data_IF_497232278243
#
_entry.id   IF_497232278243
#
_cell.length_a   1.000
_cell.length_b   1.000
_cell.length_c   1.000
_cell.angle_alpha   90.00
_cell.angle_beta   90.00
_cell.angle_gamma   90.00
#
_symmetry.space_group_name_H-M   'P 1'
#
loop_
_entity.id
_entity.type
_entity.pdbx_description
1 polymer ?
2 polymer ?
3 non-polymer ?
4 non-polymer ?
5 water ?
#
# COMPACT_ATOMS: atom_id res chain seq x y z
N UNK A 1 -8.21 25.76 2.23
CA UNK A 1 -8.82 24.96 3.28
C UNK A 1 -8.24 23.55 3.50
N UNK A 2 -7.52 22.98 2.53
CA UNK A 2 -6.81 21.70 2.81
C UNK A 2 -5.53 21.99 3.57
N UNK A 3 -5.35 21.36 4.74
CA UNK A 3 -4.25 21.70 5.64
C UNK A 3 -3.09 20.70 5.61
N UNK A 4 -3.21 19.59 4.87
CA UNK A 4 -2.16 18.58 4.84
C UNK A 4 -1.55 18.40 3.46
N UNK A 5 -2.07 19.07 2.43
CA UNK A 5 -1.65 18.81 1.06
C UNK A 5 -0.15 19.01 0.85
N UNK A 6 0.41 20.07 1.44
CA UNK A 6 1.81 20.40 1.16
C UNK A 6 2.71 19.56 2.05
N UNK A 7 2.22 19.17 3.22
CA UNK A 7 2.95 18.22 4.05
C UNK A 7 3.06 16.89 3.34
N UNK A 8 1.94 16.39 2.82
CA UNK A 8 1.96 15.12 2.11
C UNK A 8 2.80 15.20 0.86
N UNK A 9 2.89 16.38 0.23
CA UNK A 9 3.73 16.49 -0.94
C UNK A 9 5.21 16.48 -0.56
N UNK A 10 5.53 16.92 0.66
CA UNK A 10 6.95 17.03 1.02
C UNK A 10 7.48 15.77 1.68
N UNK A 11 6.62 14.95 2.26
CA UNK A 11 7.07 13.70 2.87
C UNK A 11 6.95 12.51 1.92
N UNK A 12 6.35 12.68 0.75
CA UNK A 12 6.24 11.57 -0.19
C UNK A 12 7.61 10.99 -0.49
N UNK A 13 7.79 9.67 -0.35
CA UNK A 13 9.11 9.10 -0.61
C UNK A 13 9.47 9.08 -2.09
N UNK A 14 10.78 9.15 -2.34
CA UNK A 14 11.32 9.03 -3.68
C UNK A 14 11.16 7.60 -4.19
N UNK A 15 11.34 7.44 -5.51
CA UNK A 15 11.12 6.14 -6.12
C UNK A 15 12.27 5.18 -5.80
N UNK A 16 11.91 3.94 -5.52
CA UNK A 16 12.85 2.89 -5.15
C UNK A 16 13.15 2.02 -6.37
N UNK A 17 14.43 1.68 -6.54
CA UNK A 17 14.83 0.77 -7.60
C UNK A 17 14.93 -0.66 -7.11
N UNK A 18 14.65 -1.61 -8.02
CA UNK A 18 14.73 -3.02 -7.67
C UNK A 18 16.15 -3.55 -7.72
N UNK A 19 16.98 -3.04 -8.63
CA UNK A 19 18.26 -3.65 -8.87
C UNK A 19 18.20 -4.96 -9.63
N UNK A 20 17.08 -5.25 -10.29
CA UNK A 20 16.94 -6.48 -11.05
C UNK A 20 17.83 -6.44 -12.29
N UNK A 21 18.47 -7.57 -12.55
CA UNK A 21 19.30 -7.73 -13.74
C UNK A 21 18.41 -8.11 -14.92
N UNK A 22 18.11 -7.13 -15.76
CA UNK A 22 17.11 -7.26 -16.83
C UNK A 22 17.70 -7.89 -18.09
N UNK A 23 18.86 -8.53 -17.95
CA UNK A 23 19.50 -9.29 -19.01
C UNK A 23 19.44 -10.79 -18.74
N UNK A 24 19.42 -11.20 -17.47
CA UNK A 24 19.17 -12.59 -17.15
C UNK A 24 17.82 -13.03 -17.71
N UNK A 25 17.64 -14.31 -18.00
CA UNK A 25 16.31 -14.80 -18.34
C UNK A 25 15.41 -14.87 -17.11
N UNK A 26 14.17 -14.42 -17.27
CA UNK A 26 13.25 -14.38 -16.14
C UNK A 26 12.90 -15.79 -15.67
N UNK A 27 12.93 -15.98 -14.35
CA UNK A 27 12.35 -17.15 -13.70
C UNK A 27 11.35 -16.69 -12.64
N UNK A 28 10.48 -17.61 -12.26
CA UNK A 28 9.64 -17.41 -11.08
C UNK A 28 10.45 -16.92 -9.89
N UNK A 29 11.55 -17.61 -9.59
CA UNK A 29 12.33 -17.30 -8.39
C UNK A 29 12.99 -15.93 -8.51
N UNK A 30 13.54 -15.63 -9.68
CA UNK A 30 14.21 -14.33 -9.82
C UNK A 30 13.21 -13.18 -9.69
N UNK A 31 12.03 -13.35 -10.24
CA UNK A 31 11.04 -12.28 -10.21
C UNK A 31 10.49 -12.07 -8.81
N UNK A 32 10.12 -13.16 -8.14
CA UNK A 32 9.57 -13.01 -6.80
C UNK A 32 10.64 -12.53 -5.81
N UNK A 33 11.87 -13.04 -5.93
CA UNK A 33 12.95 -12.53 -5.09
C UNK A 33 13.16 -11.04 -5.30
N UNK A 34 13.26 -10.60 -6.56
CA UNK A 34 13.44 -9.18 -6.83
C UNK A 34 12.32 -8.35 -6.22
N UNK A 35 11.07 -8.84 -6.36
CA UNK A 35 9.96 -8.16 -5.71
C UNK A 35 10.12 -8.09 -4.20
N UNK A 36 10.56 -9.17 -3.56
CA UNK A 36 10.80 -9.13 -2.13
C UNK A 36 11.85 -8.08 -1.73
N UNK A 37 12.93 -7.98 -2.49
CA UNK A 37 13.98 -6.99 -2.22
C UNK A 37 13.40 -5.58 -2.31
N UNK A 38 12.81 -5.27 -3.47
CA UNK A 38 12.10 -4.00 -3.64
C UNK A 38 11.13 -3.73 -2.49
N UNK A 39 10.33 -4.74 -2.12
CA UNK A 39 9.43 -4.60 -0.98
C UNK A 39 10.12 -4.20 0.32
N UNK A 40 11.27 -4.81 0.62
CA UNK A 40 12.05 -4.44 1.81
C UNK A 40 12.41 -2.96 1.80
N UNK A 41 12.96 -2.49 0.69
CA UNK A 41 13.44 -1.11 0.69
C UNK A 41 12.30 -0.11 0.60
N UNK A 42 11.20 -0.48 -0.06
CA UNK A 42 10.03 0.37 0.01
C UNK A 42 9.47 0.42 1.43
N UNK A 43 9.48 -0.71 2.14
CA UNK A 43 9.00 -0.72 3.51
C UNK A 43 9.82 0.21 4.41
N UNK A 44 11.13 0.27 4.18
CA UNK A 44 11.93 1.22 4.96
C UNK A 44 11.44 2.65 4.71
N UNK A 45 11.14 2.95 3.46
CA UNK A 45 10.68 4.32 3.19
C UNK A 45 9.26 4.55 3.65
N UNK A 46 8.42 3.53 3.64
CA UNK A 46 7.06 3.67 4.15
C UNK A 46 7.08 3.93 5.65
N UNK A 47 8.01 3.33 6.36
CA UNK A 47 8.11 3.60 7.81
C UNK A 47 8.54 5.05 8.06
N UNK A 48 9.49 5.57 7.26
CA UNK A 48 9.89 6.96 7.46
C UNK A 48 8.75 7.91 7.11
N UNK A 49 7.97 7.55 6.10
CA UNK A 49 6.81 8.35 5.68
C UNK A 49 5.73 8.35 6.75
N UNK A 50 5.35 7.16 7.22
CA UNK A 50 4.34 7.03 8.28
C UNK A 50 4.75 7.82 9.52
N UNK A 51 6.05 7.80 9.85
CA UNK A 51 6.54 8.50 11.03
C UNK A 51 6.39 10.01 10.84
N UNK A 52 6.45 10.47 9.59
CA UNK A 52 6.33 11.90 9.34
C UNK A 52 4.88 12.36 9.14
N UNK A 53 3.91 11.44 9.07
CA UNK A 53 2.50 11.79 8.87
C UNK A 53 1.92 12.41 10.14
N UNK A 54 1.50 13.66 10.09
CA UNK A 54 1.06 14.34 11.32
C UNK A 54 0.08 13.54 12.18
N UNK A 55 0.43 13.39 13.45
CA UNK A 55 -0.38 12.67 14.40
C UNK A 55 0.02 11.22 14.59
N UNK A 56 0.64 10.61 13.57
CA UNK A 56 0.95 9.18 13.63
C UNK A 56 1.88 8.85 14.81
N UNK A 57 2.94 9.65 15.01
CA UNK A 57 3.90 9.41 16.07
C UNK A 57 3.29 9.59 17.46
N UNK A 58 2.09 10.15 17.55
CA UNK A 58 1.40 10.33 18.82
C UNK A 58 0.59 9.12 19.23
N UNK A 59 0.29 8.22 18.31
CA UNK A 59 -0.26 6.93 18.68
C UNK A 59 0.76 6.18 19.54
N UNK A 60 0.28 5.26 20.38
CA UNK A 60 1.21 4.42 21.12
C UNK A 60 2.08 3.65 20.13
N UNK A 61 3.37 3.51 20.46
CA UNK A 61 4.31 2.85 19.56
C UNK A 61 3.84 1.47 19.12
N UNK A 62 3.09 0.77 19.97
CA UNK A 62 2.58 -0.56 19.64
C UNK A 62 1.49 -0.46 18.58
N UNK A 63 0.73 0.63 18.62
CA UNK A 63 -0.26 0.90 17.58
C UNK A 63 0.40 1.28 16.26
N UNK A 64 1.46 2.09 16.31
CA UNK A 64 2.22 2.39 15.10
C UNK A 64 2.74 1.12 14.43
N UNK A 65 3.24 0.19 15.23
CA UNK A 65 3.73 -1.07 14.67
C UNK A 65 2.58 -1.85 14.07
N UNK A 66 1.47 -1.98 14.81
CA UNK A 66 0.29 -2.70 14.32
C UNK A 66 -0.15 -2.13 12.97
N UNK A 67 -0.27 -0.81 12.89
CA UNK A 67 -0.79 -0.19 11.69
C UNK A 67 0.12 -0.48 10.49
N UNK A 68 1.43 -0.38 10.68
CA UNK A 68 2.33 -0.61 9.54
C UNK A 68 2.31 -2.10 9.15
N UNK A 69 2.32 -2.98 10.14
CA UNK A 69 2.27 -4.42 9.87
C UNK A 69 1.02 -4.77 9.06
N UNK A 70 -0.12 -4.15 9.38
CA UNK A 70 -1.37 -4.46 8.70
C UNK A 70 -1.46 -3.82 7.30
N UNK A 71 -0.99 -2.59 7.13
CA UNK A 71 -1.31 -1.84 5.92
C UNK A 71 -0.17 -1.68 4.92
N UNK A 72 1.03 -2.24 5.17
CA UNK A 72 2.11 -2.04 4.20
C UNK A 72 1.73 -2.58 2.82
N UNK A 73 1.04 -3.72 2.76
CA UNK A 73 0.68 -4.31 1.47
C UNK A 73 -0.28 -3.39 0.71
N UNK A 74 -1.31 -2.90 1.39
CA UNK A 74 -2.25 -2.00 0.74
C UNK A 74 -1.58 -0.71 0.26
N UNK A 75 -0.75 -0.11 1.14
CA UNK A 75 -0.06 1.12 0.75
C UNK A 75 0.80 0.90 -0.50
N UNK A 76 1.52 -0.22 -0.54
CA UNK A 76 2.45 -0.43 -1.62
C UNK A 76 1.74 -0.79 -2.92
N UNK A 77 0.68 -1.59 -2.84
CA UNK A 77 -0.12 -1.88 -4.04
C UNK A 77 -0.72 -0.59 -4.60
N UNK A 78 -1.23 0.29 -3.74
CA UNK A 78 -1.84 1.53 -4.20
C UNK A 78 -0.80 2.42 -4.84
N UNK A 79 0.38 2.56 -4.21
CA UNK A 79 1.45 3.37 -4.79
C UNK A 79 1.85 2.81 -6.15
N UNK A 80 1.95 1.48 -6.24
CA UNK A 80 2.40 0.87 -7.48
C UNK A 80 1.38 1.08 -8.60
N UNK A 81 0.09 0.97 -8.28
CA UNK A 81 -0.93 1.30 -9.24
C UNK A 81 -0.80 2.73 -9.75
N UNK A 82 -0.61 3.67 -8.82
CA UNK A 82 -0.38 5.06 -9.23
C UNK A 82 0.83 5.17 -10.16
N UNK A 83 1.94 4.50 -9.82
CA UNK A 83 3.11 4.58 -10.70
C UNK A 83 2.79 4.02 -12.09
N UNK A 84 2.07 2.91 -12.15
CA UNK A 84 1.70 2.30 -13.42
C UNK A 84 0.89 3.27 -14.25
N UNK A 85 -0.04 3.96 -13.59
CA UNK A 85 -0.85 4.98 -14.25
C UNK A 85 0.01 6.08 -14.81
N UNK A 86 0.81 6.73 -13.95
CA UNK A 86 1.56 7.90 -14.39
C UNK A 86 2.63 7.57 -15.43
N UNK A 87 3.14 6.33 -15.46
CA UNK A 87 4.30 6.05 -16.31
C UNK A 87 3.99 5.22 -17.55
N UNK A 88 3.09 4.25 -17.47
CA UNK A 88 2.74 3.47 -18.65
C UNK A 88 1.24 3.43 -18.91
N UNK A 89 0.52 4.42 -18.40
CA UNK A 89 -0.94 4.51 -18.57
C UNK A 89 -1.64 3.20 -18.22
N UNK A 90 -1.15 2.52 -17.17
CA UNK A 90 -1.76 1.32 -16.63
C UNK A 90 -1.78 0.16 -17.61
N UNK A 91 -0.93 0.16 -18.62
CA UNK A 91 -0.83 -0.97 -19.53
C UNK A 91 0.08 -2.07 -18.99
N UNK A 92 1.00 -1.76 -18.08
CA UNK A 92 1.92 -2.71 -17.48
C UNK A 92 2.08 -2.37 -16.01
N UNK A 93 2.55 -3.32 -15.22
CA UNK A 93 2.69 -3.08 -13.79
C UNK A 93 4.09 -2.52 -13.51
N UNK A 94 4.15 -1.27 -13.05
CA UNK A 94 5.43 -0.56 -12.87
C UNK A 94 5.93 -0.68 -11.44
N UNK A 95 6.43 -1.88 -11.08
CA UNK A 95 6.90 -2.10 -9.71
C UNK A 95 8.01 -1.13 -9.36
N UNK A 96 8.93 -0.93 -10.29
CA UNK A 96 10.10 -0.06 -10.14
C UNK A 96 10.55 0.31 -11.52
N UNK A 97 11.27 1.42 -11.68
CA UNK A 97 11.70 1.80 -13.03
C UNK A 97 12.44 0.70 -13.74
N UNK A 98 13.15 -0.14 -13.02
CA UNK A 98 13.90 -1.26 -13.58
C UNK A 98 13.23 -2.61 -13.34
N UNK A 99 12.00 -2.64 -12.83
CA UNK A 99 11.18 -3.85 -12.84
C UNK A 99 9.77 -3.46 -13.23
N UNK A 100 9.50 -3.55 -14.54
CA UNK A 100 8.17 -3.44 -15.11
C UNK A 100 7.71 -4.82 -15.53
N UNK A 101 6.51 -5.19 -15.13
CA UNK A 101 5.91 -6.45 -15.54
C UNK A 101 5.07 -6.21 -16.80
N UNK A 102 5.46 -6.85 -17.91
CA UNK A 102 4.61 -7.05 -19.06
C UNK A 102 3.84 -8.36 -18.87
N UNK A 103 3.01 -8.70 -19.86
CA UNK A 103 2.26 -9.95 -19.82
C UNK A 103 3.14 -11.17 -19.54
N UNK A 104 4.26 -11.29 -20.24
CA UNK A 104 5.16 -12.44 -20.08
C UNK A 104 5.61 -12.60 -18.63
N UNK A 105 6.12 -11.50 -18.04
CA UNK A 105 6.56 -11.56 -16.65
C UNK A 105 5.42 -11.90 -15.72
N UNK A 106 4.22 -11.37 -15.98
CA UNK A 106 3.08 -11.74 -15.18
C UNK A 106 2.87 -13.24 -15.21
N UNK A 107 3.08 -13.88 -16.37
CA UNK A 107 2.96 -15.34 -16.43
C UNK A 107 4.08 -16.03 -15.66
N UNK A 108 5.33 -15.64 -15.90
CA UNK A 108 6.45 -16.32 -15.26
C UNK A 108 6.43 -16.13 -13.76
N UNK A 109 5.93 -14.99 -13.28
CA UNK A 109 5.88 -14.70 -11.85
C UNK A 109 5.12 -15.73 -11.04
N UNK A 110 4.24 -16.52 -11.66
CA UNK A 110 3.42 -17.51 -10.95
C UNK A 110 2.25 -16.87 -10.22
N UNK A 111 2.06 -15.56 -10.34
CA UNK A 111 0.97 -14.86 -9.69
C UNK A 111 0.17 -14.04 -10.73
N UNK A 112 -0.10 -14.67 -11.87
CA UNK A 112 -0.69 -13.99 -13.02
C UNK A 112 -2.03 -13.34 -12.69
N UNK A 113 -2.94 -14.12 -12.09
CA UNK A 113 -4.29 -13.60 -11.85
C UNK A 113 -4.27 -12.41 -10.89
N UNK A 114 -3.37 -12.42 -9.92
CA UNK A 114 -3.23 -11.29 -8.99
C UNK A 114 -2.68 -10.06 -9.71
N UNK A 115 -1.76 -10.28 -10.65
CA UNK A 115 -1.20 -9.18 -11.45
C UNK A 115 -2.28 -8.56 -12.30
N UNK A 116 -3.13 -9.39 -12.92
CA UNK A 116 -4.24 -8.87 -13.71
C UNK A 116 -5.18 -8.04 -12.82
N UNK A 117 -5.50 -8.54 -11.62
CA UNK A 117 -6.38 -7.77 -10.72
C UNK A 117 -5.75 -6.44 -10.36
N UNK A 118 -4.43 -6.41 -10.18
CA UNK A 118 -3.76 -5.17 -9.79
C UNK A 118 -3.66 -4.20 -10.96
N UNK A 119 -3.56 -4.74 -12.19
CA UNK A 119 -3.57 -3.87 -13.37
C UNK A 119 -4.96 -3.28 -13.59
N UNK A 120 -6.01 -4.06 -13.28
CA UNK A 120 -7.37 -3.52 -13.36
C UNK A 120 -7.53 -2.38 -12.36
N UNK A 121 -6.95 -2.54 -11.19
CA UNK A 121 -7.00 -1.47 -10.20
C UNK A 121 -6.34 -0.20 -10.75
N UNK A 122 -5.15 -0.34 -11.37
CA UNK A 122 -4.53 0.85 -11.97
C UNK A 122 -5.41 1.46 -13.07
N UNK A 123 -6.14 0.63 -13.79
CA UNK A 123 -7.02 1.16 -14.81
C UNK A 123 -8.09 2.04 -14.14
N UNK A 124 -8.48 1.71 -12.92
CA UNK A 124 -9.40 2.60 -12.22
C UNK A 124 -8.82 4.01 -12.06
N UNK A 125 -7.50 4.12 -11.84
CA UNK A 125 -6.89 5.44 -11.79
C UNK A 125 -7.04 6.15 -13.14
N UNK A 126 -6.93 5.35 -14.22
CA UNK A 126 -7.03 5.95 -15.55
C UNK A 126 -8.43 6.51 -15.75
N UNK A 127 -9.45 5.73 -15.38
CA UNK A 127 -10.82 6.13 -15.66
C UNK A 127 -11.25 7.29 -14.79
N UNK A 128 -10.89 7.25 -13.50
CA UNK A 128 -11.25 8.32 -12.58
C UNK A 128 -10.43 9.59 -12.81
N UNK A 129 -9.29 9.50 -13.48
CA UNK A 129 -8.37 10.61 -13.66
C UNK A 129 -8.01 11.17 -12.28
N UNK A 130 -7.41 10.29 -11.48
CA UNK A 130 -7.00 10.65 -10.14
C UNK A 130 -5.84 11.63 -10.19
N UNK A 131 -5.97 12.73 -9.47
CA UNK A 131 -4.93 13.73 -9.37
C UNK A 131 -3.93 13.36 -8.29
N UNK A 132 -2.75 13.98 -8.37
CA UNK A 132 -1.68 13.68 -7.42
C UNK A 132 -2.10 13.96 -5.99
N UNK A 133 -2.89 15.02 -5.78
CA UNK A 133 -3.34 15.44 -4.46
C UNK A 133 -4.34 14.44 -3.88
N UNK A 134 -5.27 13.98 -4.73
CA UNK A 134 -6.19 12.93 -4.30
C UNK A 134 -5.42 11.64 -3.97
N UNK A 135 -4.43 11.30 -4.81
CA UNK A 135 -3.62 10.11 -4.57
C UNK A 135 -2.94 10.19 -3.21
N UNK A 136 -2.31 11.34 -2.90
CA UNK A 136 -1.59 11.46 -1.64
C UNK A 136 -2.54 11.34 -0.46
N UNK A 137 -3.72 11.93 -0.55
CA UNK A 137 -4.67 11.84 0.56
C UNK A 137 -5.14 10.40 0.76
N UNK A 138 -5.47 9.72 -0.32
CA UNK A 138 -5.98 8.36 -0.19
C UNK A 138 -4.90 7.42 0.34
N UNK A 139 -3.67 7.59 -0.15
CA UNK A 139 -2.60 6.72 0.34
C UNK A 139 -2.37 6.93 1.83
N UNK A 140 -2.41 8.20 2.29
CA UNK A 140 -2.29 8.44 3.73
C UNK A 140 -3.42 7.72 4.47
N UNK A 141 -4.61 7.69 3.87
CA UNK A 141 -5.77 7.08 4.52
C UNK A 141 -5.62 5.56 4.64
N UNK A 142 -4.82 4.94 3.76
CA UNK A 142 -4.65 3.49 3.74
C UNK A 142 -3.94 3.00 5.01
N UNK A 143 -3.30 3.90 5.77
CA UNK A 143 -2.68 3.51 7.00
C UNK A 143 -3.70 3.41 8.13
N UNK A 144 -5.00 3.62 7.82
CA UNK A 144 -6.07 3.63 8.80
C UNK A 144 -7.21 2.73 8.32
N UNK A 145 -6.90 1.71 7.51
CA UNK A 145 -7.92 0.88 6.87
C UNK A 145 -8.05 -0.52 7.47
N UNK A 146 -7.22 -0.87 8.44
CA UNK A 146 -7.24 -2.21 9.03
C UNK A 146 -6.85 -2.08 10.51
N UNK A 147 -7.59 -2.76 11.37
CA UNK A 147 -7.17 -2.79 12.77
C UNK A 147 -7.41 -4.17 13.37
N UNK A 148 -6.86 -4.48 14.54
CA UNK A 148 -7.18 -5.75 15.18
C UNK A 148 -8.66 -5.82 15.51
N UNK A 149 -9.21 -7.02 15.48
CA UNK A 149 -10.62 -7.16 15.75
C UNK A 149 -10.95 -6.67 17.16
N UNK A 150 -9.99 -6.73 18.08
CA UNK A 150 -10.19 -6.18 19.42
C UNK A 150 -9.76 -4.72 19.55
N UNK A 151 -9.25 -4.11 18.51
CA UNK A 151 -8.95 -2.70 18.52
C UNK A 151 -7.51 -2.40 18.92
N UNK A 152 -7.20 -1.11 18.96
CA UNK A 152 -5.88 -0.63 19.28
C UNK A 152 -5.76 -0.24 20.74
N UNK A 153 -4.54 0.11 21.15
CA UNK A 153 -4.30 0.63 22.49
C UNK A 153 -5.08 1.92 22.72
N UNK A 154 -4.82 2.97 21.93
CA UNK A 154 -5.67 4.15 21.97
C UNK A 154 -6.54 4.14 20.72
N UNK A 155 -7.70 3.50 20.85
CA UNK A 155 -8.71 3.52 19.77
C UNK A 155 -9.26 4.92 19.54
N UNK A 156 -9.67 5.59 20.63
CA UNK A 156 -10.30 6.91 20.52
C UNK A 156 -9.49 7.86 19.66
N UNK A 157 -8.18 7.88 19.86
CA UNK A 157 -7.34 8.82 19.14
C UNK A 157 -7.19 8.40 17.68
N UNK A 158 -7.00 7.10 17.44
CA UNK A 158 -6.92 6.62 16.07
C UNK A 158 -8.18 7.00 15.31
N UNK A 159 -9.36 6.82 15.94
CA UNK A 159 -10.62 7.18 15.30
C UNK A 159 -10.63 8.64 14.92
N UNK A 160 -10.24 9.52 15.85
CA UNK A 160 -10.28 10.95 15.54
C UNK A 160 -9.27 11.32 14.46
N UNK A 161 -8.09 10.74 14.48
CA UNK A 161 -7.06 11.04 13.46
C UNK A 161 -7.48 10.55 12.07
N UNK A 162 -8.12 9.37 12.02
CA UNK A 162 -8.67 8.84 10.78
C UNK A 162 -9.76 9.76 10.25
N UNK A 163 -10.70 10.16 11.11
CA UNK A 163 -11.75 11.09 10.70
C UNK A 163 -11.13 12.37 10.15
N UNK A 164 -10.04 12.82 10.75
CA UNK A 164 -9.37 14.03 10.33
C UNK A 164 -8.81 13.88 8.92
N UNK A 165 -8.28 12.72 8.59
CA UNK A 165 -7.71 12.53 7.25
C UNK A 165 -8.79 12.24 6.20
N UNK A 166 -9.90 11.63 6.62
CA UNK A 166 -11.06 11.55 5.75
C UNK A 166 -11.56 12.96 5.41
N UNK A 167 -11.71 13.79 6.44
CA UNK A 167 -12.11 15.17 6.17
C UNK A 167 -11.12 15.83 5.24
N UNK A 168 -9.82 15.57 5.40
CA UNK A 168 -8.86 16.19 4.50
C UNK A 168 -9.07 15.76 3.05
N UNK A 169 -9.38 14.48 2.82
CA UNK A 169 -9.68 14.07 1.45
C UNK A 169 -10.86 14.87 0.87
N UNK A 170 -11.92 15.01 1.66
CA UNK A 170 -13.03 15.84 1.22
C UNK A 170 -12.61 17.28 0.94
N UNK A 171 -11.83 17.89 1.83
CA UNK A 171 -11.37 19.25 1.61
C UNK A 171 -10.58 19.39 0.32
N UNK A 172 -9.77 18.37 -0.02
CA UNK A 172 -8.98 18.44 -1.26
C UNK A 172 -9.90 18.38 -2.47
N UNK A 173 -10.92 17.52 -2.41
CA UNK A 173 -11.85 17.42 -3.53
C UNK A 173 -12.57 18.74 -3.74
N UNK A 174 -13.09 19.32 -2.65
CA UNK A 174 -13.87 20.57 -2.77
C UNK A 174 -12.97 21.77 -3.07
N UNK A 175 -11.69 21.70 -2.74
CA UNK A 175 -10.74 22.71 -3.18
C UNK A 175 -10.54 22.62 -4.67
N UNK A 176 -10.57 21.40 -5.22
CA UNK A 176 -10.40 21.22 -6.68
C UNK A 176 -11.70 21.10 -7.49
N UNK A 177 -12.86 20.76 -6.90
CA UNK A 177 -14.00 20.41 -7.73
C UNK A 177 -14.72 21.61 -8.32
N UNK A 178 -15.92 21.35 -8.86
CA UNK A 178 -16.76 22.43 -9.38
C UNK A 178 -17.96 22.86 -8.55
N UNK A 179 -18.84 21.92 -8.19
CA UNK A 179 -20.10 22.16 -7.44
C UNK A 179 -20.09 21.36 -6.12
N UNK A 180 -20.97 21.66 -5.18
CA UNK A 180 -21.12 20.74 -4.03
C UNK A 180 -21.63 19.34 -4.42
N UNK A 181 -22.34 19.21 -5.55
CA UNK A 181 -22.93 17.92 -5.95
C UNK A 181 -21.89 17.04 -6.61
N UNK A 182 -21.00 17.67 -7.39
CA UNK A 182 -19.96 16.97 -8.15
C UNK A 182 -18.90 16.48 -7.18
N UNK A 183 -18.59 17.29 -6.16
CA UNK A 183 -17.57 16.94 -5.17
C UNK A 183 -18.09 15.85 -4.24
N UNK A 184 -19.38 15.86 -3.92
CA UNK A 184 -19.93 14.72 -3.18
C UNK A 184 -19.77 13.43 -3.98
N UNK A 185 -20.12 13.46 -5.28
CA UNK A 185 -19.98 12.26 -6.09
C UNK A 185 -18.51 11.80 -6.17
N UNK A 186 -17.59 12.76 -6.23
CA UNK A 186 -16.18 12.40 -6.33
C UNK A 186 -15.70 11.72 -5.07
N UNK A 187 -16.04 12.29 -3.90
CA UNK A 187 -15.77 11.62 -2.63
C UNK A 187 -16.30 10.19 -2.65
N UNK A 188 -17.53 9.99 -3.14
CA UNK A 188 -18.14 8.66 -3.17
C UNK A 188 -17.29 7.72 -4.01
N UNK A 189 -16.92 8.14 -5.22
CA UNK A 189 -16.12 7.33 -6.12
C UNK A 189 -14.78 6.97 -5.50
N UNK A 190 -14.11 7.92 -4.87
CA UNK A 190 -12.75 7.68 -4.42
C UNK A 190 -12.73 6.83 -3.14
N UNK A 191 -13.71 7.00 -2.24
CA UNK A 191 -13.81 6.08 -1.12
C UNK A 191 -14.23 4.69 -1.56
N UNK A 192 -14.96 4.55 -2.67
CA UNK A 192 -15.24 3.22 -3.17
C UNK A 192 -13.97 2.59 -3.73
N UNK A 193 -13.17 3.41 -4.41
CA UNK A 193 -11.90 2.89 -4.93
C UNK A 193 -11.00 2.40 -3.80
N UNK A 194 -10.89 3.17 -2.73
CA UNK A 194 -10.16 2.71 -1.56
C UNK A 194 -10.72 1.40 -1.03
N UNK A 195 -12.02 1.35 -0.77
CA UNK A 195 -12.62 0.11 -0.28
C UNK A 195 -12.31 -1.10 -1.16
N UNK A 196 -12.22 -0.92 -2.48
CA UNK A 196 -12.02 -2.04 -3.40
C UNK A 196 -10.63 -2.69 -3.26
N UNK A 197 -9.69 -2.01 -2.61
CA UNK A 197 -8.39 -2.59 -2.35
C UNK A 197 -8.47 -3.81 -1.46
N UNK A 198 -9.39 -3.83 -0.51
CA UNK A 198 -9.34 -4.84 0.54
C UNK A 198 -9.36 -6.27 0.01
N UNK A 199 -10.25 -6.67 -0.89
CA UNK A 199 -10.22 -8.06 -1.38
C UNK A 199 -8.95 -8.39 -2.11
N UNK A 200 -8.37 -7.42 -2.80
CA UNK A 200 -7.10 -7.65 -3.50
C UNK A 200 -6.00 -7.94 -2.49
N UNK A 201 -5.88 -7.07 -1.46
CA UNK A 201 -4.84 -7.23 -0.45
C UNK A 201 -5.04 -8.53 0.31
N UNK A 202 -6.29 -8.96 0.51
CA UNK A 202 -6.53 -10.27 1.13
C UNK A 202 -5.91 -11.37 0.29
N UNK A 203 -6.18 -11.36 -1.02
CA UNK A 203 -5.64 -12.39 -1.92
C UNK A 203 -4.11 -12.33 -1.95
N UNK A 204 -3.55 -11.13 -1.92
CA UNK A 204 -2.10 -10.97 -1.93
C UNK A 204 -1.49 -11.49 -0.62
N UNK A 205 -2.19 -11.29 0.50
CA UNK A 205 -1.71 -11.84 1.76
C UNK A 205 -1.72 -13.36 1.73
N UNK A 206 -2.75 -13.96 1.11
CA UNK A 206 -2.78 -15.41 0.97
C UNK A 206 -1.57 -15.89 0.16
N UNK A 207 -1.33 -15.26 -0.99
CA UNK A 207 -0.22 -15.64 -1.84
C UNK A 207 1.11 -15.47 -1.12
N UNK A 208 1.31 -14.30 -0.49
CA UNK A 208 2.49 -14.05 0.33
C UNK A 208 2.72 -15.19 1.33
N UNK A 209 1.70 -15.55 2.12
CA UNK A 209 1.85 -16.65 3.05
C UNK A 209 2.27 -17.94 2.34
N UNK A 210 1.61 -18.27 1.22
CA UNK A 210 1.94 -19.48 0.46
C UNK A 210 3.40 -19.50 0.07
N UNK A 211 3.93 -18.35 -0.34
CA UNK A 211 5.32 -18.24 -0.78
C UNK A 211 6.27 -18.32 0.41
N UNK A 212 5.96 -17.60 1.48
CA UNK A 212 6.75 -17.61 2.72
C UNK A 212 6.91 -19.05 3.20
N UNK A 213 5.82 -19.79 3.26
CA UNK A 213 5.88 -21.18 3.71
C UNK A 213 6.77 -22.00 2.80
N UNK A 214 6.72 -21.74 1.50
CA UNK A 214 7.41 -22.57 0.51
C UNK A 214 8.75 -21.96 0.07
N UNK A 215 9.24 -20.94 0.78
CA UNK A 215 10.43 -20.21 0.34
C UNK A 215 11.63 -21.10 0.08
N UNK A 216 11.76 -22.21 0.81
CA UNK A 216 12.98 -23.00 0.61
C UNK A 216 12.83 -23.83 -0.67
N UNK A 217 11.70 -24.49 -0.89
CA UNK A 217 11.55 -25.28 -2.11
C UNK A 217 11.49 -24.41 -3.36
N UNK A 218 10.99 -23.19 -3.25
CA UNK A 218 10.83 -22.31 -4.39
C UNK A 218 12.02 -21.41 -4.65
N UNK A 219 13.03 -21.40 -3.77
CA UNK A 219 14.20 -20.53 -3.90
C UNK A 219 13.79 -19.06 -4.02
N UNK A 220 12.91 -18.63 -3.12
CA UNK A 220 12.49 -17.23 -3.06
C UNK A 220 12.90 -16.72 -1.70
N UNK A 221 13.99 -15.94 -1.63
CA UNK A 221 14.41 -15.35 -0.37
C UNK A 221 13.50 -14.19 0.02
N UNK A 222 13.08 -14.18 1.29
CA UNK A 222 12.49 -13.01 1.91
C UNK A 222 13.51 -12.27 2.74
N UNK A 223 13.77 -10.99 2.49
CA UNK A 223 14.67 -10.23 3.38
C UNK A 223 14.15 -10.15 4.82
N UNK A 224 15.09 -9.88 5.72
CA UNK A 224 14.82 -9.88 7.15
C UNK A 224 13.55 -9.20 7.61
N UNK A 225 13.37 -7.92 7.27
CA UNK A 225 12.26 -7.20 7.89
C UNK A 225 10.93 -7.66 7.30
N UNK A 226 10.89 -7.92 6.00
CA UNK A 226 9.70 -8.52 5.42
C UNK A 226 9.37 -9.85 6.11
N UNK A 227 10.37 -10.69 6.32
CA UNK A 227 10.11 -11.96 7.02
C UNK A 227 9.49 -11.73 8.39
N UNK A 228 10.02 -10.75 9.15
CA UNK A 228 9.50 -10.57 10.51
C UNK A 228 8.08 -10.00 10.49
N UNK A 229 7.78 -9.10 9.56
CA UNK A 229 6.45 -8.53 9.47
C UNK A 229 5.45 -9.59 9.03
N UNK A 230 5.81 -10.36 8.01
CA UNK A 230 4.92 -11.38 7.46
C UNK A 230 4.62 -12.40 8.55
N UNK A 231 5.66 -12.98 9.15
CA UNK A 231 5.41 -14.03 10.14
C UNK A 231 4.76 -13.45 11.40
N UNK A 232 4.95 -12.17 11.69
CA UNK A 232 4.29 -11.55 12.82
C UNK A 232 2.78 -11.46 12.62
N UNK A 233 2.32 -10.89 11.50
CA UNK A 233 0.91 -10.58 11.40
C UNK A 233 0.12 -11.23 10.27
N UNK A 234 0.76 -11.75 9.23
CA UNK A 234 0.00 -12.36 8.12
C UNK A 234 -0.81 -13.54 8.57
N UNK A 235 -0.30 -14.44 9.43
CA UNK A 235 -1.18 -15.51 9.98
C UNK A 235 -2.41 -14.98 10.69
N UNK A 236 -2.29 -13.86 11.41
CA UNK A 236 -3.44 -13.31 12.12
C UNK A 236 -4.47 -12.78 11.14
N UNK A 237 -3.99 -12.11 10.08
CA UNK A 237 -4.86 -11.61 9.01
C UNK A 237 -5.60 -12.79 8.40
N UNK A 238 -4.88 -13.85 8.02
CA UNK A 238 -5.49 -14.99 7.36
C UNK A 238 -6.43 -15.74 8.30
N UNK A 239 -6.22 -15.63 9.61
CA UNK A 239 -7.04 -16.31 10.60
C UNK A 239 -8.27 -15.50 10.98
N UNK A 240 -8.45 -14.32 10.38
CA UNK A 240 -9.59 -13.46 10.69
C UNK A 240 -9.53 -12.67 11.97
N UNK A 241 -8.34 -12.39 12.47
CA UNK A 241 -8.15 -11.62 13.68
C UNK A 241 -8.10 -10.11 13.44
N UNK A 242 -8.30 -9.67 12.20
CA UNK A 242 -8.30 -8.26 11.85
C UNK A 242 -9.64 -7.88 11.22
N UNK A 243 -9.91 -6.59 11.18
CA UNK A 243 -11.18 -6.02 10.70
C UNK A 243 -10.90 -4.81 9.83
N UNK A 244 -11.18 -4.96 8.53
CA UNK A 244 -11.14 -3.81 7.62
C UNK A 244 -12.01 -2.66 8.08
N UNK A 245 -11.48 -1.44 7.94
CA UNK A 245 -12.24 -0.23 8.20
C UNK A 245 -12.62 0.35 6.85
N UNK A 246 -13.91 0.28 6.53
CA UNK A 246 -14.39 0.75 5.26
C UNK A 246 -14.61 2.27 5.31
N UNK A 247 -14.43 2.91 4.16
CA UNK A 247 -14.55 4.36 4.00
C UNK A 247 -15.87 4.72 3.38
N UNK A 248 -16.52 3.74 2.78
CA UNK A 248 -17.78 3.97 2.09
C UNK A 248 -18.79 2.91 2.42
N UNK B 1 11.80 -6.58 15.70
CA UNK B 1 12.77 -5.70 16.33
C UNK B 1 13.27 -4.70 15.29
N UNK B 2 13.32 -5.14 14.02
CA UNK B 2 13.75 -4.24 12.96
C UNK B 2 12.76 -3.12 12.71
N UNK B 3 11.46 -3.46 12.65
CA UNK B 3 10.42 -2.45 12.52
C UNK B 3 10.42 -1.54 13.75
N UNK B 4 10.51 -2.13 14.94
CA UNK B 4 10.59 -1.34 16.16
C UNK B 4 11.82 -0.44 16.17
N UNK B 5 12.93 -0.93 15.63
CA UNK B 5 14.14 -0.11 15.51
C UNK B 5 13.90 1.09 14.60
N UNK B 6 13.33 0.85 13.40
CA UNK B 6 13.03 1.96 12.49
C UNK B 6 12.05 2.95 13.11
N UNK B 7 11.10 2.46 13.91
CA UNK B 7 10.13 3.37 14.53
C UNK B 7 10.79 4.22 15.60
N UNK B 8 11.76 3.66 16.34
CA UNK B 8 12.34 4.39 17.47
C UNK B 8 13.40 5.40 17.05
N UNK B 9 14.03 5.22 15.89
CA UNK B 9 14.92 6.21 15.32
C UNK B 9 14.35 7.61 15.50
#
# INVERSE_FOLDING_TARGET
>A
IPIFLSVLQSIEPEVVYAGYDNTQPDTSASLLTSLNELGERQLVRVVKWAKALPGFRNLHVDDQMTLIQYSWMGVMVFAMGWRSYKNVNSRMLYFAPDLVFNEQRMQKSTMYNLCVRMRHLSQEFVWLQVTQEEFLCMKALLLFSIIPVEGLKNQKYFDELRMNYIKELDRVISFQGKNPTSSSQRFYQLTKLLDSLQPIVRKLHQFTFDLFVQSQSLSVEFPEMMSEIISAQVPKILAGMVKPLLFH
>B
ALLRYLLDK
#
